data_IF_551853206224
#
_entry.id   IF_551853206224
#
_cell.length_a   1.000
_cell.length_b   1.000
_cell.length_c   1.000
_cell.angle_alpha   90.00
_cell.angle_beta   90.00
_cell.angle_gamma   90.00
#
_symmetry.space_group_name_H-M   'P 1'
#
loop_
_entity.id
_entity.type
_entity.pdbx_description
1 polymer ?
#
# COMPACT_ATOMS: atom_id res chain seq x y z
N UNK A 1 93.16 82.50 -19.58
CA UNK A 1 91.95 82.20 -20.10
C UNK A 1 90.99 80.95 -19.23
N UNK A 2 89.54 81.88 -19.54
CA UNK A 2 88.51 81.35 -18.56
C UNK A 2 88.06 80.94 -17.01
N UNK A 3 88.00 81.28 -16.17
CA UNK A 3 86.24 80.76 -15.51
C UNK A 3 86.17 80.17 -15.27
N UNK A 4 84.98 79.46 -14.14
CA UNK A 4 84.07 80.49 -13.29
C UNK A 4 83.70 79.60 -12.47
N UNK A 5 83.07 79.50 -10.85
CA UNK A 5 82.23 79.15 -10.32
C UNK A 5 81.62 77.44 -10.66
N UNK A 6 81.24 76.85 -9.21
CA UNK A 6 80.20 77.10 -7.98
C UNK A 6 79.32 75.87 -7.94
N UNK A 7 79.62 75.64 -6.43
CA UNK A 7 78.31 74.79 -5.70
C UNK A 7 76.80 74.04 -6.80
N UNK A 8 76.71 72.61 -5.59
CA UNK A 8 75.67 72.55 -5.10
C UNK A 8 75.41 70.64 -4.72
N UNK A 9 74.84 70.59 -3.50
CA UNK A 9 74.74 69.47 -3.42
C UNK A 9 73.68 68.44 -3.98
N UNK A 10 73.22 67.21 -3.37
CA UNK A 10 72.35 66.76 -3.60
C UNK A 10 72.16 65.24 -2.86
N UNK A 11 72.10 64.92 -2.21
CA UNK A 11 71.55 63.43 -1.20
C UNK A 11 70.63 62.48 -2.10
N UNK A 12 70.74 61.06 -2.22
CA UNK A 12 70.10 60.46 -2.99
C UNK A 12 69.98 59.33 -2.10
N UNK A 13 69.20 58.91 -1.46
CA UNK A 13 68.24 57.94 -0.66
C UNK A 13 68.54 56.70 -1.50
N UNK A 14 68.90 56.18 -0.75
CA UNK A 14 68.97 54.11 -0.71
C UNK A 14 67.74 53.64 -1.29
N UNK A 15 67.09 53.02 -2.26
CA UNK A 15 66.26 52.64 -2.93
C UNK A 15 66.75 50.80 -2.30
N UNK A 16 66.01 50.56 -1.28
CA UNK A 16 66.08 49.30 -0.57
C UNK A 16 65.06 48.60 -1.87
N UNK A 17 65.22 47.27 -2.57
CA UNK A 17 64.24 46.88 -3.58
C UNK A 17 63.77 46.21 -2.27
N UNK A 18 62.22 46.19 -1.57
CA UNK A 18 61.91 45.09 -0.50
C UNK A 18 61.35 44.55 -1.79
N UNK A 19 61.49 43.06 -2.02
CA UNK A 19 60.75 42.17 -2.72
C UNK A 19 59.61 42.01 -1.37
N UNK A 20 58.78 42.53 -1.98
CA UNK A 20 57.24 42.30 -1.36
C UNK A 20 56.96 40.90 -1.96
N UNK A 21 57.80 40.04 -0.85
CA UNK A 21 56.91 38.58 -1.20
C UNK A 21 55.69 38.25 -0.69
N UNK A 22 54.34 39.49 -1.57
CA UNK A 22 52.75 38.36 -0.92
C UNK A 22 52.88 37.13 -1.26
N UNK A 23 52.57 36.68 -0.11
CA UNK A 23 52.52 35.53 0.03
C UNK A 23 50.54 35.51 -0.27
N UNK A 24 50.24 35.57 -1.58
CA UNK A 24 49.49 35.07 -1.90
C UNK A 24 48.95 33.48 -1.64
N UNK A 25 48.22 33.41 -0.71
CA UNK A 25 46.98 32.14 -0.38
C UNK A 25 46.36 32.40 -1.01
N UNK A 26 46.79 32.07 -2.02
CA UNK A 26 45.21 31.91 -3.43
C UNK A 26 44.26 30.95 -2.29
N UNK A 27 43.49 31.05 -2.77
CA UNK A 27 42.36 29.96 -2.37
C UNK A 27 42.41 29.26 -3.25
N UNK A 28 42.96 28.09 -2.90
CA UNK A 28 42.87 26.91 -3.57
C UNK A 28 41.78 26.15 -3.87
N UNK A 29 41.39 25.39 -5.05
CA UNK A 29 40.00 25.67 -5.83
C UNK A 29 39.52 24.60 -5.17
N UNK A 30 38.21 25.06 -3.64
CA UNK A 30 37.89 23.91 -3.20
C UNK A 30 37.20 23.03 -4.23
N UNK A 31 37.44 21.86 -3.98
CA UNK A 31 37.02 20.76 -5.05
C UNK A 31 35.98 20.46 -4.25
N UNK A 32 34.16 20.43 -5.24
CA UNK A 32 33.23 19.99 -4.72
C UNK A 32 33.34 18.24 -4.90
N UNK A 33 32.73 18.11 -4.34
CA UNK A 33 32.18 16.95 -4.58
C UNK A 33 30.63 16.24 -4.66
N UNK A 34 30.40 15.26 -4.30
CA UNK A 34 28.72 14.85 -4.66
C UNK A 34 28.05 15.08 -3.26
N UNK A 35 26.92 14.71 -3.25
CA UNK A 35 26.36 15.31 -1.31
C UNK A 35 26.78 14.03 -0.32
N UNK A 36 26.65 14.39 0.50
CA UNK A 36 26.73 13.50 1.67
C UNK A 36 25.30 13.13 2.43
N UNK A 37 24.48 11.75 2.21
CA UNK A 37 23.06 11.52 2.34
C UNK A 37 23.23 10.39 3.22
N UNK A 38 22.32 10.61 4.35
CA UNK A 38 21.71 9.52 5.45
C UNK A 38 20.49 9.05 4.90
N UNK A 39 20.35 7.95 4.83
CA UNK A 39 19.36 6.89 5.02
C UNK A 39 18.73 6.50 6.28
N UNK A 40 17.34 7.15 6.60
CA UNK A 40 17.03 6.70 8.23
C UNK A 40 15.52 5.62 7.95
N UNK A 41 15.05 4.94 8.78
CA UNK A 41 14.72 4.03 9.55
C UNK A 41 13.18 4.51 8.29
N UNK A 42 12.53 3.41 7.65
CA UNK A 42 11.38 3.38 6.97
C UNK A 42 9.96 3.40 8.50
N UNK A 43 9.28 4.00 7.93
CA UNK A 43 8.06 3.79 8.54
C UNK A 43 6.60 3.84 7.86
N UNK A 44 5.65 4.35 8.76
CA UNK A 44 4.16 4.02 8.08
C UNK A 44 3.89 3.16 6.97
N UNK A 45 4.20 2.16 7.34
CA UNK A 45 4.57 0.95 6.02
C UNK A 45 2.95 0.30 6.12
N UNK A 46 2.06 0.58 4.94
CA UNK A 46 1.27 -0.02 4.43
C UNK A 46 1.35 -1.14 3.28
N UNK A 47 0.02 -1.45 2.97
CA UNK A 47 0.11 -2.22 1.44
C UNK A 47 1.13 -1.93 0.07
N UNK A 48 0.94 -0.26 0.40
CA UNK A 48 1.02 -0.21 -1.07
C UNK A 48 1.73 1.21 -1.03
N UNK A 49 2.19 1.64 0.30
CA UNK A 49 2.89 2.85 0.72
C UNK A 49 3.74 2.43 1.82
N UNK A 50 4.68 3.47 2.11
CA UNK A 50 5.62 3.55 3.03
C UNK A 50 6.04 4.78 3.27
N UNK A 51 6.49 5.29 4.17
CA UNK A 51 7.41 6.73 4.55
C UNK A 51 8.89 6.47 4.91
N UNK A 52 10.53 7.23 4.48
CA UNK A 52 11.27 6.74 4.38
C UNK A 52 11.73 8.36 4.88
N UNK A 53 12.74 8.68 6.22
CA UNK A 53 13.11 9.62 6.09
C UNK A 53 14.62 10.10 5.59
N UNK A 54 14.87 11.16 5.11
CA UNK A 54 16.48 11.23 4.54
C UNK A 54 17.27 12.65 4.97
N UNK A 55 18.28 12.53 5.14
CA UNK A 55 19.05 14.11 5.75
C UNK A 55 20.07 14.07 4.47
N UNK A 56 20.42 15.14 4.30
CA UNK A 56 21.85 15.30 3.24
C UNK A 56 22.64 16.49 4.18
N UNK A 57 23.77 15.70 4.86
CA UNK A 57 24.67 15.85 5.70
C UNK A 57 25.47 17.43 5.37
N UNK A 58 25.79 16.84 4.15
CA UNK A 58 26.39 18.03 3.66
C UNK A 58 26.52 18.03 1.98
N UNK A 59 26.81 19.37 1.30
CA UNK A 59 26.43 19.61 -0.05
C UNK A 59 27.72 19.57 -1.09
N UNK A 60 28.28 18.57 -0.19
CA UNK A 60 29.73 18.10 -1.02
C UNK A 60 30.75 19.56 -1.51
N UNK A 61 30.55 20.94 -1.08
CA UNK A 61 30.62 22.27 -2.08
C UNK A 61 30.36 22.37 -2.42
N UNK A 62 29.06 22.02 -3.44
CA UNK A 62 28.09 22.57 -4.76
C UNK A 62 26.67 22.46 -4.17
N UNK A 63 25.78 23.40 -5.02
CA UNK A 63 24.57 23.38 -4.34
C UNK A 63 23.75 22.31 -4.89
N UNK A 64 22.95 21.77 -3.74
CA UNK A 64 22.09 21.04 -3.69
C UNK A 64 20.64 21.28 -4.75
N UNK A 65 20.70 20.55 -6.15
CA UNK A 65 19.93 20.53 -6.94
C UNK A 65 18.31 19.93 -6.93
N UNK A 66 18.46 18.85 -6.39
CA UNK A 66 17.69 17.41 -6.17
C UNK A 66 17.74 16.98 -4.50
N UNK A 67 16.89 16.63 -4.19
CA UNK A 67 16.71 15.64 -2.98
C UNK A 67 15.74 14.56 -2.99
N UNK A 68 15.81 13.32 -2.40
CA UNK A 68 14.26 12.79 -2.43
C UNK A 68 14.83 10.83 -2.31
N UNK A 69 13.91 10.07 -2.09
CA UNK A 69 14.01 8.33 -1.46
C UNK A 69 13.93 8.02 -3.05
N UNK A 70 14.79 6.88 -3.59
CA UNK A 70 14.73 5.97 -4.62
C UNK A 70 14.06 4.50 -3.93
N UNK A 71 13.65 3.99 -4.30
CA UNK A 71 13.58 2.14 -4.34
C UNK A 71 13.52 1.39 -5.26
N UNK A 72 13.62 0.64 -5.25
CA UNK A 72 13.35 -1.12 -6.59
C UNK A 72 12.95 -2.39 -5.02
N UNK A 73 12.46 -3.52 -6.40
CA UNK A 73 12.46 -4.81 -5.50
C UNK A 73 13.82 -5.47 -5.49
N UNK A 74 14.98 -4.46 -6.43
CA UNK A 74 16.19 -4.86 -6.33
C UNK A 74 17.12 -4.28 -5.09
N UNK A 75 18.17 -5.40 -5.29
CA UNK A 75 18.92 -4.48 -3.62
C UNK A 75 20.03 -3.56 -3.68
N UNK A 76 19.88 -2.26 -4.99
CA UNK A 76 20.51 -0.96 -4.78
C UNK A 76 19.47 -0.27 -5.58
N UNK A 77 18.95 0.43 -5.18
CA UNK A 77 18.23 1.42 -5.76
C UNK A 77 19.01 2.66 -6.51
N UNK A 78 18.65 3.48 -7.34
CA UNK A 78 19.07 4.75 -8.17
C UNK A 78 17.79 5.39 -8.43
N UNK A 79 18.44 6.44 -8.45
CA UNK A 79 17.46 7.65 -9.27
C UNK A 79 16.86 7.23 -10.58
N UNK A 80 17.66 6.28 -11.04
CA UNK A 80 16.67 6.12 -12.35
C UNK A 80 15.78 4.71 -12.09
N UNK A 81 15.90 4.42 -10.62
CA UNK A 81 13.94 3.41 -10.42
C UNK A 81 12.87 4.46 -9.72
N UNK A 82 12.42 4.76 -8.87
CA UNK A 82 11.24 4.51 -8.39
C UNK A 82 11.66 5.55 -7.38
N UNK A 83 11.14 7.27 -7.76
CA UNK A 83 11.65 7.76 -6.43
C UNK A 83 10.40 8.99 -6.33
N UNK A 84 10.87 9.59 -5.31
CA UNK A 84 10.33 10.83 -4.58
C UNK A 84 11.49 12.13 -5.26
N UNK A 85 11.04 13.06 -4.62
CA UNK A 85 11.18 14.57 -5.07
C UNK A 85 11.05 15.65 -4.18
N UNK A 86 11.83 16.19 -3.04
CA UNK A 86 11.43 16.77 -1.66
C UNK A 86 12.31 18.04 -1.80
N UNK A 87 12.75 18.61 -3.16
CA UNK A 87 13.29 20.05 -3.24
C UNK A 87 15.17 19.89 -2.79
N UNK A 88 15.55 21.15 -2.56
CA UNK A 88 16.46 21.39 -2.48
C UNK A 88 17.56 21.25 -1.24
N UNK A 89 18.93 21.70 -1.20
CA UNK A 89 19.70 22.00 -0.37
C UNK A 89 19.60 20.60 0.95
N UNK A 90 20.32 21.28 1.96
CA UNK A 90 20.98 20.41 3.09
C UNK A 90 19.37 20.30 3.85
N UNK A 91 19.87 18.87 5.00
CA UNK A 91 18.63 18.82 6.07
C UNK A 91 17.87 17.63 5.88
N UNK A 92 16.61 17.48 6.69
CA UNK A 92 15.92 16.41 6.64
C UNK A 92 14.83 16.44 5.74
N UNK A 93 13.77 15.27 5.18
CA UNK A 93 13.16 14.99 4.25
C UNK A 93 12.66 14.29 4.94
N UNK A 94 11.33 13.76 4.59
CA UNK A 94 10.21 12.34 4.25
C UNK A 94 10.04 12.35 3.23
N UNK A 95 10.20 11.56 2.55
CA UNK A 95 9.70 10.81 1.08
C UNK A 95 8.87 9.65 1.34
N UNK A 96 7.82 9.89 0.63
CA UNK A 96 6.92 8.97 0.47
C UNK A 96 7.04 8.28 -0.57
N UNK A 97 7.22 7.18 -0.52
CA UNK A 97 6.66 5.50 -1.59
C UNK A 97 5.60 5.43 -1.41
N UNK A 98 5.04 5.32 -3.19
CA UNK A 98 4.07 4.90 -3.40
C UNK A 98 3.68 3.78 -4.92
N UNK A 99 2.55 3.15 -4.89
CA UNK A 99 2.49 2.34 -6.08
C UNK A 99 3.42 0.92 -5.91
N UNK A 100 3.40 0.82 -4.08
CA UNK A 100 3.77 -0.83 -3.96
C UNK A 100 3.55 -2.26 -4.24
N UNK A 101 3.13 -2.78 -3.89
CA UNK A 101 2.77 -4.11 -4.11
C UNK A 101 3.04 -4.61 -2.80
N UNK A 102 1.17 -5.12 -2.05
CA UNK A 102 1.16 -5.73 -1.24
C UNK A 102 2.71 -7.30 -0.92
N UNK A 103 2.91 -7.53 0.19
CA UNK A 103 3.52 -8.80 0.94
C UNK A 103 5.00 -8.49 0.41
N UNK A 104 5.60 -7.36 -0.32
CA UNK A 104 6.66 -7.42 -1.62
C UNK A 104 7.37 -6.65 -0.61
N UNK A 105 9.07 -7.62 -0.49
CA UNK A 105 10.04 -6.80 0.11
C UNK A 105 10.43 -5.69 -1.11
N UNK A 106 11.04 -4.34 -0.78
CA UNK A 106 11.66 -3.73 -0.97
C UNK A 106 12.74 -2.69 -0.45
N UNK A 107 13.92 -2.46 -1.27
CA UNK A 107 14.91 -1.68 -1.10
C UNK A 107 15.09 -0.39 -1.29
N UNK A 108 15.47 0.43 -0.39
CA UNK A 108 15.29 2.15 -0.69
C UNK A 108 16.74 2.70 -0.38
N UNK A 109 16.51 3.92 -0.48
CA UNK A 109 18.35 4.94 -0.45
C UNK A 109 17.31 6.07 -0.27
N UNK A 110 17.80 7.05 0.46
CA UNK A 110 18.00 8.25 0.40
C UNK A 110 18.80 8.98 -0.52
N UNK A 111 18.40 9.86 -1.46
CA UNK A 111 19.47 10.59 -2.38
C UNK A 111 19.67 12.11 -2.79
N UNK A 112 20.76 12.56 -2.95
CA UNK A 112 20.94 14.54 -3.47
C UNK A 112 21.78 14.25 -4.48
N UNK A 113 21.37 15.60 -5.21
CA UNK A 113 22.07 15.38 -6.49
C UNK A 113 22.85 17.01 -6.62
N UNK A 114 23.95 17.37 -6.67
CA UNK A 114 24.51 18.71 -7.23
C UNK A 114 25.25 18.34 -8.66
N UNK A 115 25.75 19.35 -8.90
CA UNK A 115 26.68 19.11 -10.12
C UNK A 115 27.69 18.47 -10.41
N UNK A 116 27.78 18.01 -9.11
CA UNK A 116 29.23 16.77 -9.47
C UNK A 116 29.14 15.61 -9.90
N UNK A 117 27.53 15.20 -9.26
CA UNK A 117 26.70 14.00 -9.10
C UNK A 117 25.61 13.83 -8.15
N UNK A 118 25.65 12.66 -8.08
CA UNK A 118 24.52 11.90 -6.89
C UNK A 118 25.12 11.37 -5.96
N UNK A 119 25.10 12.07 -4.83
CA UNK A 119 24.89 11.02 -3.37
C UNK A 119 24.04 10.22 -2.92
N UNK A 120 24.21 9.01 -2.23
CA UNK A 120 23.25 8.06 -1.64
C UNK A 120 23.36 7.95 -0.53
N UNK A 121 22.49 7.42 0.65
CA UNK A 121 22.83 6.68 1.60
C UNK A 121 22.63 5.37 1.54
N UNK A 122 23.02 4.84 2.82
CA UNK A 122 23.07 3.69 2.92
C UNK A 122 22.09 2.69 2.55
N UNK A 123 21.57 1.52 1.98
CA UNK A 123 20.42 1.00 1.57
C UNK A 123 20.14 0.08 3.15
N UNK A 124 18.59 0.39 3.09
CA UNK A 124 17.45 0.12 3.59
C UNK A 124 16.90 -1.05 3.09
N UNK A 125 16.10 -1.70 3.98
CA UNK A 125 14.94 -2.70 3.41
C UNK A 125 13.49 -2.98 4.64
N UNK A 126 12.78 -3.06 3.59
CA UNK A 126 11.19 -3.08 4.49
C UNK A 126 10.28 -4.34 3.59
N UNK A 127 9.60 -4.55 3.97
CA UNK A 127 8.21 -5.74 3.17
C UNK A 127 6.89 -4.78 3.69
N UNK A 128 6.30 -4.35 2.43
CA UNK A 128 5.00 -3.83 2.72
C UNK A 128 4.05 -4.81 3.21
N UNK A 129 2.99 -4.22 3.94
CA UNK A 129 1.93 -5.49 4.71
C UNK A 129 1.38 -6.26 3.53
N UNK A 130 1.00 -7.55 4.18
CA UNK A 130 0.69 -8.42 3.09
C UNK A 130 -0.61 -8.18 2.92
N UNK A 131 -1.75 -8.46 2.13
CA UNK A 131 -3.10 -8.67 1.87
C UNK A 131 -3.45 -9.64 1.32
N UNK A 132 -3.80 -10.69 2.16
CA UNK A 132 -4.60 -12.11 1.67
C UNK A 132 -5.36 -12.37 1.86
N UNK A 133 -6.17 -12.40 0.45
CA UNK A 133 -7.97 -12.74 0.12
C UNK A 133 -8.30 -13.90 -0.59
N UNK A 134 -9.09 -14.28 -0.76
CA UNK A 134 -10.29 -14.79 -1.64
C UNK A 134 -10.83 -14.17 -2.16
N UNK A 135 -11.23 -13.81 -3.33
CA UNK A 135 -12.22 -13.08 -4.70
C UNK A 135 -12.73 -13.69 -5.27
N UNK A 136 -13.88 -13.63 -5.89
CA UNK A 136 -14.76 -13.86 -7.05
C UNK A 136 -15.01 -12.15 -7.45
N UNK A 137 -14.35 -11.35 -8.34
CA UNK A 137 -14.95 -10.39 -8.93
C UNK A 137 -16.23 -10.48 -10.23
N UNK A 138 -16.23 -12.09 -10.72
CA UNK A 138 -17.21 -12.10 -12.16
C UNK A 138 -16.96 -11.43 -13.14
N UNK A 139 -15.87 -10.53 -13.38
CA UNK A 139 -15.25 -10.14 -14.71
C UNK A 139 -15.57 -10.82 -15.86
N UNK A 140 -15.60 -12.15 -15.72
CA UNK A 140 -15.14 -12.97 -16.77
C UNK A 140 -16.30 -14.07 -16.76
N UNK A 141 -16.65 -14.81 -15.71
CA UNK A 141 -17.70 -15.66 -15.52
C UNK A 141 -18.45 -15.85 -14.52
N UNK A 142 -18.91 -16.87 -14.05
CA UNK A 142 -19.53 -16.88 -12.79
C UNK A 142 -18.64 -17.45 -11.80
N UNK A 143 -17.45 -18.20 -11.80
CA UNK A 143 -15.87 -18.27 -11.23
C UNK A 143 -16.60 -19.54 -10.05
N UNK A 144 -17.21 -20.76 -10.77
CA UNK A 144 -17.60 -21.70 -9.98
C UNK A 144 -18.88 -21.42 -8.86
N UNK A 145 -19.43 -20.43 -9.05
CA UNK A 145 -20.48 -20.26 -8.51
C UNK A 145 -21.74 -20.82 -8.97
N UNK A 146 -22.53 -21.79 -7.82
CA UNK A 146 -24.09 -21.94 -8.57
C UNK A 146 -25.07 -21.58 -7.55
N UNK A 147 -25.77 -21.90 -7.88
CA UNK A 147 -27.82 -21.77 -6.85
C UNK A 147 -27.75 -22.47 -5.78
N UNK A 148 -27.97 -22.20 -4.81
CA UNK A 148 -28.36 -22.50 -3.77
C UNK A 148 -30.23 -22.62 -3.76
N UNK A 149 -30.65 -23.83 -3.40
CA UNK A 149 -32.15 -24.18 -3.63
C UNK A 149 -32.77 -24.31 -4.98
N UNK A 150 -33.77 -23.63 -5.19
CA UNK A 150 -34.78 -23.70 -6.17
C UNK A 150 -34.26 -22.32 -6.95
N UNK A 151 -34.77 -21.79 -8.20
CA UNK A 151 -34.44 -21.04 -9.42
C UNK A 151 -33.32 -21.51 -10.02
N UNK A 152 -32.79 -20.38 -10.81
CA UNK A 152 -31.86 -20.05 -11.92
C UNK A 152 -30.58 -19.27 -11.51
N UNK A 153 -29.47 -19.50 -11.51
CA UNK A 153 -28.45 -18.78 -11.73
C UNK A 153 -27.70 -18.24 -12.94
N UNK A 154 -27.76 -17.13 -13.77
CA UNK A 154 -27.17 -16.57 -14.71
C UNK A 154 -25.25 -15.47 -13.99
N UNK A 155 -24.72 -15.92 -15.13
CA UNK A 155 -23.51 -14.97 -15.20
C UNK A 155 -23.83 -13.70 -16.09
N UNK A 156 -23.99 -12.61 -15.85
CA UNK A 156 -23.54 -11.28 -16.83
C UNK A 156 -22.53 -10.87 -16.89
N UNK A 157 -22.22 -10.24 -18.25
CA UNK A 157 -21.16 -10.10 -18.65
C UNK A 157 -20.61 -8.54 -18.35
N UNK A 158 -21.89 -8.02 -18.01
CA UNK A 158 -21.41 -6.29 -17.84
C UNK A 158 -22.36 -5.57 -17.15
N UNK A 159 -22.18 -4.76 -16.27
CA UNK A 159 -23.41 -4.15 -15.40
C UNK A 159 -22.88 -4.16 -13.76
N UNK A 160 -22.28 -5.03 -13.85
CA UNK A 160 -21.49 -5.06 -12.31
C UNK A 160 -20.68 -3.73 -11.92
N UNK A 161 -20.56 -3.70 -10.35
CA UNK A 161 -19.47 -2.98 -9.78
C UNK A 161 -18.16 -3.18 -9.97
N UNK A 162 -17.21 -2.44 -10.91
CA UNK A 162 -17.71 -2.27 -12.02
C UNK A 162 -17.57 -4.13 -12.55
N UNK A 163 -17.22 -4.21 -13.94
CA UNK A 163 -17.68 -5.61 -15.00
C UNK A 163 -18.68 -6.28 -14.70
N UNK A 164 -18.60 -7.61 -14.90
CA UNK A 164 -19.69 -8.44 -14.86
C UNK A 164 -20.53 -8.71 -13.33
N UNK A 165 -20.81 -9.91 -13.33
CA UNK A 165 -21.91 -10.13 -12.02
C UNK A 165 -22.63 -11.40 -12.27
N UNK A 166 -22.88 -11.98 -10.93
CA UNK A 166 -23.80 -12.94 -11.15
C UNK A 166 -25.47 -12.83 -10.92
N UNK A 167 -26.59 -13.43 -11.69
CA UNK A 167 -27.37 -13.07 -10.76
C UNK A 167 -28.69 -14.72 -10.54
N UNK A 168 -29.43 -14.31 -9.46
CA UNK A 168 -29.88 -15.46 -9.44
C UNK A 168 -31.45 -15.01 -9.23
N UNK A 169 -32.07 -15.65 -9.95
CA UNK A 169 -33.87 -15.43 -10.41
C UNK A 169 -34.32 -16.29 -9.77
N UNK A 170 -35.28 -16.17 -8.89
CA UNK A 170 -36.60 -16.86 -8.47
C UNK A 170 -37.87 -16.83 -9.17
N UNK A 171 -38.21 -17.54 -8.73
CA UNK A 171 -39.62 -18.06 -9.38
C UNK A 171 -40.62 -18.77 -8.54
N UNK A 172 -40.55 -19.07 -6.99
CA UNK A 172 -41.30 -20.00 -6.53
C UNK A 172 -40.60 -18.82 -4.93
N UNK A 173 -41.51 -18.99 -3.60
CA UNK A 173 -41.55 -18.45 -2.41
C UNK A 173 -40.76 -19.65 -1.97
N UNK A 174 -39.79 -20.14 -1.94
CA UNK A 174 -38.87 -20.98 -1.61
C UNK A 174 -37.41 -20.15 -1.19
N UNK A 175 -36.33 -20.03 -0.34
CA UNK A 175 -35.64 -19.80 0.18
C UNK A 175 -34.30 -20.02 -0.55
N UNK A 176 -33.55 -19.35 -1.66
CA UNK A 176 -32.30 -19.39 -2.80
C UNK A 176 -31.52 -18.82 -2.52
N UNK A 177 -30.88 -18.63 -3.29
CA UNK A 177 -29.40 -17.85 -3.60
C UNK A 177 -28.13 -18.38 -4.58
N UNK A 178 -26.98 -17.76 -3.33
CA UNK A 178 -25.95 -18.11 -4.35
C UNK A 178 -24.80 -19.37 -3.31
N UNK A 179 -24.54 -20.35 -3.65
CA UNK A 179 -23.38 -21.15 -3.23
C UNK A 179 -22.13 -20.89 -3.81
N UNK A 180 -20.94 -20.77 -3.25
CA UNK A 180 -19.85 -20.71 -3.52
C UNK A 180 -19.38 -21.24 -3.50
N UNK A 181 -17.73 -21.68 -4.62
CA UNK A 181 -16.71 -22.55 -5.01
C UNK A 181 -16.46 -22.93 -3.92
N UNK A 182 -15.12 -24.16 -3.93
CA UNK A 182 -14.59 -24.56 -3.25
C UNK A 182 -13.01 -23.93 -2.83
N UNK A 183 -12.80 -22.48 -3.63
CA UNK A 183 -12.21 -21.56 -2.98
C UNK A 183 -12.29 -21.16 -1.44
N UNK A 184 -13.96 -21.02 -1.47
CA UNK A 184 -14.20 -20.49 -0.11
C UNK A 184 -14.69 -21.71 0.97
N UNK A 185 -13.99 -22.81 0.49
CA UNK A 185 -14.20 -23.65 1.62
C UNK A 185 -12.71 -23.81 2.06
N UNK A 186 -13.15 -25.29 3.34
CA UNK A 186 -12.11 -26.30 4.12
C UNK A 186 -11.34 -24.83 5.39
N UNK A 187 -10.26 -24.87 5.17
CA UNK A 187 -9.79 -24.34 6.54
C UNK A 187 -9.61 -22.38 6.05
N UNK A 188 -10.19 -21.98 6.57
CA UNK A 188 -10.29 -20.09 7.12
C UNK A 188 -9.77 -19.78 8.03
N UNK A 189 -8.95 -20.11 8.53
CA UNK A 189 -9.11 -19.80 10.01
C UNK A 189 -7.76 -18.28 9.79
N UNK A 190 -7.01 -18.26 9.28
CA UNK A 190 -6.48 -17.50 8.44
C UNK A 190 -7.24 -16.01 8.23
N UNK A 191 -8.43 -15.77 8.13
CA UNK A 191 -9.48 -14.87 8.05
C UNK A 191 -9.85 -14.34 9.29
N UNK A 192 -9.67 -15.38 10.35
CA UNK A 192 -10.49 -15.11 11.94
C UNK A 192 -9.90 -13.08 11.84
N UNK A 193 -10.91 -12.37 12.29
CA UNK A 193 -10.48 -11.28 12.70
C UNK A 193 -10.07 -10.06 11.72
N UNK A 194 -10.48 -10.91 10.16
CA UNK A 194 -10.07 -10.09 9.08
C UNK A 194 -12.08 -9.50 8.45
N UNK A 195 -12.41 -9.22 7.05
CA UNK A 195 -13.56 -8.97 6.61
C UNK A 195 -13.86 -9.93 5.24
N UNK A 196 -15.46 -10.11 5.56
CA UNK A 196 -15.96 -10.31 4.42
C UNK A 196 -16.91 -9.80 3.84
N UNK A 197 -16.60 -9.05 2.42
CA UNK A 197 -17.08 -8.39 1.65
C UNK A 197 -17.80 -8.82 0.29
N UNK A 198 -18.99 -8.13 0.09
CA UNK A 198 -19.20 -8.35 -1.20
C UNK A 198 -20.56 -6.99 -1.50
N UNK A 199 -20.73 -6.89 -2.78
CA UNK A 199 -21.85 -5.88 -3.08
C UNK A 199 -23.54 -6.85 -3.51
N UNK A 200 -24.42 -6.47 -3.21
CA UNK A 200 -25.48 -6.77 -3.89
C UNK A 200 -26.43 -5.57 -4.39
N UNK A 201 -27.29 -5.97 -5.18
CA UNK A 201 -28.25 -5.45 -5.88
C UNK A 201 -29.62 -5.89 -6.31
N UNK A 202 -30.80 -5.80 -5.94
CA UNK A 202 -31.73 -5.86 -7.23
C UNK A 202 -32.09 -5.59 -8.25
N UNK A 203 -32.11 -5.94 -9.01
CA UNK A 203 -32.34 -5.98 -10.85
C UNK A 203 -33.94 -5.93 -10.63
N UNK A 204 -34.83 -6.66 -10.60
CA UNK A 204 -36.40 -6.40 -10.60
C UNK A 204 -36.97 -6.72 -9.30
N UNK A 205 -37.88 -6.22 -8.78
CA UNK A 205 -38.83 -6.18 -7.97
C UNK A 205 -40.09 -6.03 -8.39
N UNK A 206 -41.08 -7.35 -8.37
CA UNK A 206 -42.34 -7.04 -8.54
C UNK A 206 -43.07 -6.51 -7.68
N UNK A 207 -43.30 -6.16 -6.30
CA UNK A 207 -44.22 -5.96 -5.52
C UNK A 207 -43.60 -6.68 -4.08
N UNK A 208 -42.62 -6.77 -3.43
CA UNK A 208 -42.18 -7.06 -2.36
C UNK A 208 -42.23 -6.32 -1.58
N UNK A 209 -42.26 -6.83 -0.40
CA UNK A 209 -42.52 -5.95 0.91
C UNK A 209 -41.34 -5.57 1.12
N UNK A 210 -41.13 -4.53 2.61
CA UNK A 210 -39.29 -4.35 2.86
C UNK A 210 -38.93 -5.82 3.12
N UNK A 211 -37.25 -5.71 2.48
CA UNK A 211 -36.44 -7.09 2.42
C UNK A 211 -36.57 -7.83 4.07
N UNK A 212 -36.93 -9.13 4.06
CA UNK A 212 -36.63 -10.25 5.25
C UNK A 212 -35.16 -10.29 5.49
N UNK A 213 -34.60 -11.82 4.88
CA UNK A 213 -33.69 -12.69 5.49
C UNK A 213 -32.60 -12.27 4.10
N UNK A 214 -32.83 -10.80 3.36
CA UNK A 214 -32.39 -10.86 1.90
C UNK A 214 -31.05 -10.75 2.39
N UNK A 215 -30.22 -11.15 1.79
CA UNK A 215 -28.43 -10.99 1.55
C UNK A 215 -27.39 -11.83 2.84
N UNK A 216 -28.78 -12.71 3.71
CA UNK A 216 -28.20 -13.56 5.00
C UNK A 216 -27.21 -14.14 4.12
N UNK A 217 -25.72 -14.44 5.18
CA UNK A 217 -24.66 -15.02 4.90
C UNK A 217 -24.45 -16.38 5.67
N UNK A 218 -24.23 -17.37 5.06
CA UNK A 218 -24.07 -18.65 6.15
C UNK A 218 -22.36 -19.06 5.57
N UNK A 219 -21.96 -19.56 6.77
CA UNK A 219 -20.50 -20.04 7.62
C UNK A 219 -20.77 -21.20 8.12
N UNK A 220 -21.09 -22.41 7.05
CA UNK A 220 -21.48 -23.90 7.63
C UNK A 220 -19.75 -24.72 7.44
N UNK A 221 -20.03 -25.52 8.66
CA UNK A 221 -18.81 -26.93 8.99
C UNK A 221 -19.94 -28.02 9.46
N UNK A 222 -20.15 -28.51 8.70
CA UNK A 222 -21.10 -29.94 8.74
C UNK A 222 -21.88 -29.58 9.14
N UNK A 223 -22.22 -29.64 10.71
CA UNK A 223 -24.08 -29.33 11.35
C UNK A 223 -23.81 -27.94 12.15
N UNK A 224 -22.42 -28.03 12.69
CA UNK A 224 -22.55 -26.49 12.81
C UNK A 224 -22.53 -25.14 12.04
N UNK A 225 -22.71 -24.25 11.90
CA UNK A 225 -22.54 -22.84 11.18
C UNK A 225 -23.13 -21.49 12.06
N UNK A 226 -22.49 -20.65 11.16
CA UNK A 226 -22.42 -19.01 11.89
C UNK A 226 -23.73 -18.53 10.76
N UNK A 227 -24.94 -17.45 11.28
CA UNK A 227 -25.46 -16.47 10.73
C UNK A 227 -24.95 -14.97 10.82
N UNK A 228 -24.96 -14.00 9.50
CA UNK A 228 -25.11 -12.81 9.45
C UNK A 228 -25.87 -12.40 8.61
N UNK A 229 -27.00 -11.27 9.13
CA UNK A 229 -27.69 -10.72 8.27
C UNK A 229 -27.14 -9.24 8.29
N UNK A 230 -26.56 -8.97 7.06
CA UNK A 230 -26.21 -7.30 7.29
C UNK A 230 -27.53 -6.49 7.04
N UNK A 231 -27.32 -5.56 8.02
CA UNK A 231 -28.36 -4.44 8.75
C UNK A 231 -27.03 -3.38 8.46
N UNK A 232 -28.31 -2.05 8.66
CA UNK A 232 -29.19 -1.57 7.92
C UNK A 232 -29.78 -2.49 6.69
N UNK A 233 -30.87 -2.62 6.01
CA UNK A 233 -31.49 -2.83 4.49
C UNK A 233 -32.17 -1.49 4.41
N UNK A 234 -31.81 -0.54 3.42
CA UNK A 234 -32.70 -0.02 2.74
C UNK A 234 -34.00 -0.83 1.98
N UNK A 235 -35.01 -0.56 2.44
CA UNK A 235 -36.10 -1.08 2.01
C UNK A 235 -36.64 -1.64 0.45
N UNK A 236 -35.26 -1.30 -0.49
CA UNK A 236 -34.76 -1.86 -1.30
C UNK A 236 -33.15 -1.89 -1.89
N UNK A 237 -32.85 -2.54 -2.27
CA UNK A 237 -31.47 -2.50 -3.26
C UNK A 237 -31.69 -2.12 -4.29
N UNK A 238 -32.01 -0.83 -4.60
CA UNK A 238 -32.31 -1.09 -6.41
C UNK A 238 -31.03 -0.35 -7.01
N UNK A 239 -29.86 0.13 -6.18
CA UNK A 239 -28.62 0.25 -6.42
C UNK A 239 -27.63 -1.05 -5.94
N UNK A 240 -26.18 -0.83 -6.86
CA UNK A 240 -25.19 -1.41 -6.08
C UNK A 240 -24.77 -1.04 -4.70
N UNK A 241 -25.06 -1.85 -3.87
CA UNK A 241 -24.59 -1.74 -2.48
C UNK A 241 -23.37 -2.60 -1.72
N UNK A 242 -22.62 -2.01 -1.25
CA UNK A 242 -21.44 -2.79 -0.55
C UNK A 242 -21.74 -3.15 0.90
N UNK A 243 -21.54 -4.40 0.89
CA UNK A 243 -21.53 -4.77 2.35
C UNK A 243 -20.11 -5.15 2.89
N UNK A 244 -19.90 -4.64 3.55
CA UNK A 244 -18.41 -5.64 5.04
C UNK A 244 -18.48 -5.87 6.64
N UNK A 245 -18.71 -7.09 6.44
CA UNK A 245 -18.89 -7.55 7.79
C UNK A 245 -17.75 -7.80 8.55
N UNK A 246 -17.18 -7.59 9.76
CA UNK A 246 -16.07 -8.40 10.50
C UNK A 246 -16.20 -9.67 10.25
N UNK A 247 -14.65 -10.56 10.53
CA UNK A 247 -14.90 -11.82 10.61
C UNK A 247 -14.93 -12.46 12.15
N UNK A 248 -15.59 -12.22 12.93
CA UNK A 248 -15.04 -12.41 14.09
C UNK A 248 -16.54 -13.04 14.55
N UNK A 249 -16.36 -13.72 15.94
CA UNK A 249 -17.29 -14.80 16.82
C UNK A 249 -18.57 -13.62 16.78
N UNK A 250 -17.97 -12.82 17.68
CA UNK A 250 -19.38 -11.99 18.34
C UNK A 250 -20.24 -11.27 17.13
N UNK A 251 -19.29 -10.65 16.12
CA UNK A 251 -20.55 -10.12 15.30
C UNK A 251 -21.00 -10.77 14.63
N UNK A 252 -20.93 -12.57 14.45
CA UNK A 252 -21.33 -13.69 13.67
C UNK A 252 -22.29 -14.37 15.03
N UNK A 253 -22.88 -13.51 15.85
CA UNK A 253 -23.56 -14.20 17.08
C UNK A 253 -23.14 -15.53 17.60
N UNK A 254 -21.82 -16.29 17.75
CA UNK A 254 -21.10 -17.90 18.05
C UNK A 254 -20.12 -17.33 19.36
N UNK A 255 -20.02 -18.28 19.79
CA UNK A 255 -18.90 -18.48 20.60
C UNK A 255 -17.79 -18.48 20.00
N UNK A 256 -16.89 -18.22 20.85
CA UNK A 256 -14.75 -18.12 19.99
C UNK A 256 -14.75 -19.63 19.59
N UNK A 257 -15.16 -20.67 20.45
CA UNK A 257 -14.63 -22.10 20.03
C UNK A 257 -15.21 -22.59 19.28
N UNK A 258 -16.84 -21.86 19.09
CA UNK A 258 -17.65 -22.30 17.98
C UNK A 258 -16.85 -21.46 16.49
N UNK A 259 -16.87 -20.56 16.62
CA UNK A 259 -16.36 -19.53 15.14
C UNK A 259 -14.86 -20.30 15.25
N UNK A 260 -13.70 -20.37 15.45
CA UNK A 260 -12.84 -21.60 15.71
C UNK A 260 -12.87 -22.73 14.98
N UNK A 261 -13.69 -23.46 15.33
CA UNK A 261 -14.40 -24.84 14.56
C UNK A 261 -15.38 -24.41 13.41
N UNK A 262 -15.65 -23.39 13.04
CA UNK A 262 -16.38 -23.30 11.85
C UNK A 262 -15.70 -22.96 10.72
N UNK A 263 -14.36 -21.89 11.01
CA UNK A 263 -13.54 -21.65 10.34
C UNK A 263 -12.63 -22.45 9.93
N UNK A 264 -12.30 -23.48 10.71
CA UNK A 264 -11.26 -24.57 10.58
C UNK A 264 -11.30 -25.38 9.18
N UNK A 265 -12.81 -25.61 9.20
CA UNK A 265 -13.43 -26.79 8.40
C UNK A 265 -14.80 -26.24 7.43
N UNK A 266 -14.86 -25.26 6.73
CA UNK A 266 -15.98 -24.45 5.98
C UNK A 266 -16.50 -25.68 5.07
N UNK A 267 -17.36 -26.40 5.11
CA UNK A 267 -17.88 -27.53 4.19
C UNK A 267 -18.98 -26.18 3.08
N UNK A 268 -19.85 -25.43 3.45
CA UNK A 268 -20.08 -24.36 2.67
C UNK A 268 -20.25 -22.97 3.10
N UNK A 269 -20.86 -22.19 2.07
CA UNK A 269 -20.36 -20.78 2.30
C UNK A 269 -22.14 -20.03 1.42
N UNK A 270 -22.73 -19.79 1.55
CA UNK A 270 -24.08 -19.49 1.13
C UNK A 270 -24.34 -18.17 1.24
N UNK A 271 -25.24 -17.29 0.95
CA UNK A 271 -25.89 -16.03 0.64
C UNK A 271 -27.28 -16.54 -0.04
N UNK A 272 -27.83 -16.13 1.35
CA UNK A 272 -29.52 -16.68 0.37
C UNK A 272 -30.24 -15.14 0.72
N UNK A 273 -31.01 -15.33 -0.96
CA UNK A 273 -31.93 -14.31 -0.88
C UNK A 273 -33.21 -15.00 -0.74
N UNK A 274 -33.54 -13.68 0.08
CA UNK A 274 -35.05 -14.13 0.28
C UNK A 274 -36.16 -12.78 -0.21
N UNK A 275 -36.05 -13.35 -1.33
CA UNK A 275 -37.78 -12.40 -1.91
C UNK A 275 -38.75 -12.72 -0.92
N UNK A 276 -39.29 -11.10 -0.63
CA UNK A 276 -40.74 -11.88 -0.16
C UNK A 276 -41.80 -11.80 -0.74
N UNK A 277 -42.51 -12.92 -0.83
CA UNK A 277 -44.07 -12.94 -1.09
C UNK A 277 -43.95 -13.83 -2.78
N UNK A 278 -45.33 -14.70 -3.64
CA UNK A 278 -44.96 -15.17 -4.88
C UNK A 278 -44.37 -14.47 -5.86
N UNK A 279 -43.68 -13.45 -5.79
CA UNK A 279 -43.54 -12.67 -6.52
C UNK A 279 -41.99 -13.36 -7.73
N UNK A 280 -41.67 -12.59 -8.82
CA UNK A 280 -40.72 -13.02 -9.66
C UNK A 280 -39.21 -11.64 -9.20
N UNK A 281 -38.49 -11.96 -8.93
CA UNK A 281 -37.14 -11.40 -8.14
C UNK A 281 -36.49 -11.77 -9.14
N UNK A 282 -35.30 -10.69 -9.41
CA UNK A 282 -33.92 -10.85 -9.36
C UNK A 282 -32.76 -10.77 -8.56
N UNK A 283 -31.91 -10.97 -8.00
CA UNK A 283 -30.89 -10.20 -7.38
C UNK A 283 -29.08 -10.48 -7.76
N UNK A 284 -28.50 -9.57 -7.60
CA UNK A 284 -27.47 -9.67 -8.15
C UNK A 284 -26.22 -9.79 -7.19
N UNK A 285 -24.70 -10.83 -7.11
CA UNK A 285 -24.07 -10.42 -6.31
C UNK A 285 -22.87 -9.97 -7.17
N UNK A 286 -21.85 -9.08 -6.67
CA UNK A 286 -20.65 -8.61 -7.28
C UNK A 286 -19.47 -8.95 -6.18
N UNK A 287 -18.17 -9.17 -6.24
CA UNK A 287 -16.87 -8.85 -5.51
C UNK A 287 -17.22 -9.34 -4.05
N UNK A 288 -17.43 -10.80 -4.18
CA UNK A 288 -17.48 -11.56 -3.26
C UNK A 288 -15.81 -11.83 -2.52
N UNK A 289 -15.29 -11.41 -1.37
CA UNK A 289 -14.25 -11.61 -1.01
C UNK A 289 -13.80 -11.70 0.65
N UNK A 290 -13.02 -12.48 0.81
CA UNK A 290 -12.58 -12.72 2.19
C UNK A 290 -11.13 -11.88 2.03
N UNK A 291 -11.15 -11.48 3.27
CA UNK A 291 -9.96 -10.52 3.47
C UNK A 291 -9.88 -10.96 4.76
N UNK A 292 -7.75 -11.80 5.11
CA UNK A 292 -7.85 -11.42 6.19
C UNK A 292 -7.15 -10.39 7.16
N UNK A 293 -7.07 -10.55 8.61
CA UNK A 293 -5.94 -9.47 8.72
C UNK A 293 -4.73 -9.13 8.08
N UNK A 294 -4.71 -8.12 8.64
CA UNK A 294 -3.28 -6.91 7.79
C UNK A 294 -2.11 -7.85 8.92
N UNK A 295 -1.36 -8.58 8.31
CA UNK A 295 -0.09 -8.92 8.42
C UNK A 295 1.28 -8.27 7.98
N UNK A 296 2.33 -8.18 8.99
CA UNK A 296 3.77 -7.73 8.72
C UNK A 296 4.06 -6.73 8.41
N UNK A 297 4.50 -5.34 9.38
CA UNK A 297 5.49 -4.51 9.35
C UNK A 297 6.50 -4.94 10.04
N UNK A 298 7.20 -6.09 9.64
CA UNK A 298 8.78 -6.78 10.43
C UNK A 298 9.70 -5.94 9.60
N UNK A 299 10.43 -4.91 10.46
CA UNK A 299 11.47 -3.98 9.96
C UNK A 299 12.10 -5.52 10.44
N UNK A 300 13.05 -6.27 9.87
CA UNK A 300 14.20 -7.45 10.07
C UNK A 300 15.49 -6.66 10.43
N UNK A 301 15.32 -6.33 11.79
CA UNK A 301 16.34 -5.58 12.25
C UNK A 301 17.68 -6.43 11.95
N UNK A 302 18.26 -5.81 11.23
CA UNK A 302 19.75 -7.05 10.64
C UNK A 302 20.84 -6.99 12.40
N UNK A 303 20.41 -7.92 13.04
CA UNK A 303 20.89 -8.76 14.05
C UNK A 303 22.16 -9.11 13.83
N UNK A 304 23.16 -8.47 13.43
CA UNK A 304 24.62 -8.63 13.28
C UNK A 304 24.67 -7.78 14.85
N UNK A 305 24.92 -7.94 15.78
CA UNK A 305 25.44 -7.53 17.18
C UNK A 305 26.74 -8.10 17.04
N UNK A 306 28.02 -8.12 16.53
CA UNK A 306 29.24 -8.34 16.81
C UNK A 306 29.63 -9.44 17.76
N UNK A 307 30.42 -10.67 17.62
CA UNK A 307 30.89 -11.64 18.31
C UNK A 307 32.13 -9.79 18.80
N UNK A 308 32.08 -9.99 19.99
CA UNK A 308 33.55 -9.63 20.13
C UNK A 308 34.23 -10.51 21.53
N UNK A 309 35.24 -11.84 21.22
CA UNK A 309 35.76 -12.56 22.12
C UNK A 309 36.55 -10.84 22.97
N UNK A 310 36.31 -10.93 24.45
CA UNK A 310 37.64 -10.89 25.36
C UNK A 310 37.15 -11.72 26.60
#
# INVERSE_FOLDING_TARGET
>A
MKRLKSIFGFVILCLALFCSCSDDKGTEPVRSTAPSVSTMAVNAITETTAECEGNVTSDGGAVVTERGVCWNTSTTPTTADSKTTEGTGTGSYTGSLTGLTPGTKYYVRAYAINDVGTGYGVTDSFTTVSLQQIRSAFDTDAEGWVKHGEGTLYYVSSGGNPGGCIEFEDWEAMPGGFLAPDKFKGDLSTYSGGTLSFDLKNTVDNGGGALGTYGMIRLISGTLYAEHNPVPYPSYLTEWTAFSIPLTADEWGVTPAQWDSILFNVSEVQILMDPQGDFYDRSALDNFTFTAPLQGAEKLDNQLRYTIDR
#
